data_IF_530109075214
#
_entry.id   IF_530109075214
#
_cell.length_a   1.000
_cell.length_b   1.000
_cell.length_c   1.000
_cell.angle_alpha   90.00
_cell.angle_beta   90.00
_cell.angle_gamma   90.00
#
_symmetry.space_group_name_H-M   'P 1'
#
loop_
_entity.id
_entity.type
_entity.pdbx_description
1 polymer ?
#
# COMPACT_ATOMS: atom_id res chain seq x y z
N UNK A 1 -11.83 -6.04 10.91
CA UNK A 1 -11.44 -5.36 9.23
C UNK A 1 -12.45 -4.41 8.41
N UNK A 2 -11.75 -3.66 7.81
CA UNK A 2 -13.48 -2.19 7.27
C UNK A 2 -13.33 -3.00 5.36
N UNK A 3 -14.42 -2.32 5.31
CA UNK A 3 -14.50 -1.87 3.35
C UNK A 3 -13.74 -0.79 3.29
N UNK A 4 -13.14 -0.84 2.10
CA UNK A 4 -13.15 0.40 1.37
C UNK A 4 -14.17 1.27 1.04
N UNK A 5 -14.12 2.83 1.01
CA UNK A 5 -15.05 3.36 0.35
C UNK A 5 -15.55 3.15 -1.17
N UNK A 6 -14.30 2.18 -1.94
CA UNK A 6 -14.48 1.96 -3.34
C UNK A 6 -14.65 0.42 -3.43
N UNK A 7 -16.39 0.21 -4.56
CA UNK A 7 -17.17 -0.61 -4.72
C UNK A 7 -15.90 -2.26 -5.20
N UNK A 8 -15.24 -1.57 -6.30
CA UNK A 8 -14.37 -2.62 -7.40
C UNK A 8 -13.10 -2.96 -6.47
N UNK A 9 -12.83 -2.18 -5.34
CA UNK A 9 -11.75 -2.79 -4.70
C UNK A 9 -11.96 -3.12 -3.33
N UNK A 10 -13.33 -2.98 -2.74
CA UNK A 10 -13.91 -4.64 -2.00
C UNK A 10 -14.21 -5.60 -2.66
N UNK A 11 -14.27 -6.06 -3.52
CA UNK A 11 -14.33 -7.04 -4.77
C UNK A 11 -13.01 -7.74 -4.76
N UNK A 12 -12.28 -6.76 -5.56
CA UNK A 12 -11.12 -7.40 -5.65
C UNK A 12 -10.04 -7.81 -4.09
N UNK A 13 -10.35 -6.96 -3.07
CA UNK A 13 -10.23 -8.01 -1.77
C UNK A 13 -10.75 -8.70 -1.54
N UNK A 14 -12.31 -8.85 -1.77
CA UNK A 14 -12.59 -10.20 -1.50
C UNK A 14 -12.01 -11.26 -1.98
N UNK A 15 -12.16 -11.42 -3.34
CA UNK A 15 -11.60 -12.31 -4.33
C UNK A 15 -10.36 -12.77 -3.88
N UNK A 16 -9.50 -12.08 -3.53
CA UNK A 16 -8.17 -12.15 -3.60
C UNK A 16 -7.81 -12.53 -1.82
N UNK A 17 -9.10 -12.44 -1.03
CA UNK A 17 -8.75 -12.54 0.24
C UNK A 17 -8.01 -12.30 1.20
N UNK A 18 -7.91 -10.44 0.51
CA UNK A 18 -6.92 -9.50 1.23
C UNK A 18 -7.78 -9.03 2.58
N UNK A 19 -6.99 -8.86 3.47
CA UNK A 19 -7.55 -7.41 4.28
C UNK A 19 -7.38 -6.28 4.23
N UNK A 20 -8.26 -5.69 4.25
CA UNK A 20 -7.94 -3.95 3.84
C UNK A 20 -8.12 -3.52 5.28
N UNK A 21 -6.94 -2.56 5.90
CA UNK A 21 -7.09 -1.95 6.67
C UNK A 21 -6.98 -0.11 6.33
N UNK A 22 -7.70 0.82 6.54
CA UNK A 22 -7.65 2.06 7.22
C UNK A 22 -6.55 2.84 6.84
N UNK A 23 -6.63 3.89 5.70
CA UNK A 23 -4.73 4.67 6.59
C UNK A 23 -4.58 5.62 8.02
N UNK A 24 -5.88 5.92 8.20
CA UNK A 24 -5.91 6.32 9.23
C UNK A 24 -5.66 5.64 10.94
N UNK A 25 -4.97 3.90 10.28
CA UNK A 25 -4.67 3.52 11.75
C UNK A 25 -3.26 3.44 11.16
N UNK A 26 -2.53 3.74 10.41
CA UNK A 26 -1.58 4.10 10.62
C UNK A 26 -0.66 5.52 11.26
N UNK A 27 0.19 5.20 12.27
CA UNK A 27 1.11 6.83 12.75
C UNK A 27 2.20 6.69 12.62
N UNK A 28 3.25 7.91 12.74
CA UNK A 28 4.56 8.24 12.29
C UNK A 28 4.77 7.81 11.28
N UNK A 29 4.02 8.01 10.31
CA UNK A 29 4.35 7.46 8.81
C UNK A 29 5.58 8.37 8.36
N UNK A 30 6.87 7.57 8.26
CA UNK A 30 7.60 8.24 7.54
C UNK A 30 8.23 7.76 6.76
N UNK A 31 9.05 8.53 5.43
CA UNK A 31 9.60 8.49 4.38
C UNK A 31 10.78 7.40 4.59
N UNK A 32 11.41 6.59 3.90
CA UNK A 32 12.07 5.83 3.97
C UNK A 32 12.99 5.56 2.35
N UNK A 33 12.00 5.63 1.30
CA UNK A 33 13.10 5.51 -0.22
C UNK A 33 12.22 5.62 -1.53
N UNK A 34 12.62 6.17 -2.36
CA UNK A 34 11.51 5.93 -3.65
C UNK A 34 12.21 5.29 -4.44
N UNK A 35 11.70 3.84 -5.24
CA UNK A 35 12.59 3.03 -6.52
C UNK A 35 11.17 3.43 -7.65
N UNK A 36 11.40 3.02 -9.04
CA UNK A 36 11.29 3.32 -9.80
C UNK A 36 9.71 2.85 -9.83
N UNK A 37 9.14 2.31 -9.09
CA UNK A 37 8.26 1.54 -8.49
C UNK A 37 6.72 1.95 -7.96
N UNK A 38 7.42 2.93 -6.87
CA UNK A 38 6.93 3.01 -5.59
C UNK A 38 7.46 3.84 -4.64
N UNK A 39 6.97 4.41 -3.88
CA UNK A 39 7.87 5.08 -2.47
C UNK A 39 7.68 3.78 -1.11
N UNK A 40 8.01 3.80 -0.45
CA UNK A 40 8.62 2.82 0.98
C UNK A 40 8.16 4.00 2.07
N UNK A 41 7.71 3.73 2.64
CA UNK A 41 7.35 4.48 4.35
C UNK A 41 7.53 3.74 5.03
N UNK A 42 8.10 3.94 5.80
CA UNK A 42 7.88 3.54 7.88
C UNK A 42 6.58 3.68 8.31
N UNK A 43 6.17 2.88 9.07
CA UNK A 43 4.82 3.15 9.87
C UNK A 43 4.69 2.45 11.25
N UNK A 44 3.80 2.73 12.16
CA UNK A 44 3.30 1.97 13.01
C UNK A 44 2.05 1.89 12.71
N UNK A 45 1.67 0.62 12.79
CA UNK A 45 0.24 -0.23 12.81
C UNK A 45 -0.41 0.13 14.92
N UNK A 46 -1.16 1.21 14.61
CA UNK A 46 -1.74 1.32 15.75
C UNK A 46 -2.45 -0.19 16.60
N UNK A 47 -3.36 -0.25 15.87
CA UNK A 47 -4.43 -2.27 16.40
C UNK A 47 -3.22 -2.83 17.10
N UNK A 48 -2.18 -2.94 16.91
CA UNK A 48 -0.96 -4.20 16.83
C UNK A 48 0.22 -3.38 17.48
N UNK A 49 0.45 -2.38 17.63
CA UNK A 49 1.48 -1.71 17.95
C UNK A 49 2.69 -2.25 17.32
N UNK A 50 2.56 -2.24 15.98
CA UNK A 50 3.80 -3.06 15.42
C UNK A 50 4.16 -1.94 14.06
N UNK A 51 5.58 -2.02 14.58
CA UNK A 51 5.70 -1.33 12.74
C UNK A 51 6.08 -1.91 11.50
N UNK A 52 5.78 -1.35 10.78
CA UNK A 52 5.30 -2.03 9.36
C UNK A 52 5.94 -0.92 8.22
N UNK A 53 6.02 -1.79 7.11
CA UNK A 53 6.50 -1.08 5.79
C UNK A 53 5.38 -0.67 4.67
N UNK A 54 4.92 0.38 4.84
CA UNK A 54 4.11 0.42 4.20
C UNK A 54 4.68 1.12 2.39
N UNK A 55 4.32 0.06 1.01
CA UNK A 55 4.71 0.48 0.11
C UNK A 55 3.30 1.05 -0.99
N UNK A 56 3.82 2.69 -1.31
CA UNK A 56 2.62 3.18 -2.42
C UNK A 56 3.43 3.13 -3.58
N UNK A 57 2.46 2.56 -4.69
CA UNK A 57 2.71 2.13 -5.71
C UNK A 57 2.57 3.38 -6.63
N UNK A 58 3.67 4.06 -7.24
CA UNK A 58 3.14 5.15 -8.20
C UNK A 58 2.71 4.82 -9.59
N UNK A 59 1.29 5.23 -9.68
CA UNK A 59 0.70 5.20 -10.86
C UNK A 59 1.63 6.33 -11.71
N UNK A 60 1.76 6.02 -12.69
CA UNK A 60 1.86 7.15 -13.73
C UNK A 60 2.28 6.44 -15.21
N UNK A 61 1.46 6.72 -15.66
CA UNK A 61 1.16 6.59 -17.61
C UNK A 61 2.02 5.38 -18.02
N UNK A 62 0.77 5.08 -18.48
CA UNK A 62 0.84 4.28 -20.04
C UNK A 62 2.26 3.77 -20.86
N UNK A 63 3.48 3.38 -20.14
CA UNK A 63 4.77 3.35 -20.76
C UNK A 63 5.29 1.87 -19.47
N UNK A 64 4.74 0.71 -20.04
CA UNK A 64 5.24 -0.14 -18.36
C UNK A 64 6.05 -1.15 -18.87
N UNK A 65 7.13 -1.03 -18.87
CA UNK A 65 8.23 -1.54 -19.57
C UNK A 65 9.27 -1.73 -18.14
N UNK A 66 9.61 -0.60 -17.57
CA UNK A 66 10.68 -0.45 -16.70
C UNK A 66 10.07 -1.18 -15.26
N UNK A 67 8.82 -1.16 -15.53
CA UNK A 67 7.87 -1.94 -14.19
C UNK A 67 8.36 -3.37 -13.83
N UNK A 68 9.35 -4.03 -14.44
CA UNK A 68 9.19 -5.41 -15.06
C UNK A 68 10.89 -5.70 -14.31
N UNK A 69 11.86 -4.84 -14.09
CA UNK A 69 12.82 -5.00 -14.51
C UNK A 69 14.08 -4.54 -13.04
N UNK A 70 13.76 -3.98 -12.63
CA UNK A 70 14.22 -3.84 -10.72
C UNK A 70 14.75 -5.88 -10.10
N UNK A 71 15.62 -6.01 -10.04
CA UNK A 71 16.08 -7.11 -9.73
C UNK A 71 16.88 -6.75 -8.26
#
# INVERSE_FOLDING_TARGET
FGESENVILNEFISEKKLKWVPYNKFNNVEYLDKGGFGTIYKAIWKDKNKVVVLKSLNNMNENSNDFLNEV
#
